data_IF_788134390136
#
_entry.id   IF_788134390136
#
_cell.length_a   1.000
_cell.length_b   1.000
_cell.length_c   1.000
_cell.angle_alpha   90.00
_cell.angle_beta   90.00
_cell.angle_gamma   90.00
#
_symmetry.space_group_name_H-M   'P 1'
#
loop_
_entity.id
_entity.type
_entity.pdbx_description
1 polymer ?
#
# COMPACT_ATOMS: atom_id res chain seq x y z
N UNK A 1 -20.87 -22.74 -10.95
CA UNK A 1 -20.49 -20.97 -10.55
C UNK A 1 -20.80 -20.07 -11.64
N UNK A 2 -20.61 -19.88 -13.05
CA UNK A 2 -20.81 -19.07 -13.68
C UNK A 2 -22.41 -18.93 -13.97
N UNK A 3 -22.37 -19.86 -14.36
CA UNK A 3 -24.13 -19.93 -14.66
C UNK A 3 -25.41 -19.78 -13.58
N UNK A 4 -24.28 -20.23 -12.36
CA UNK A 4 -25.38 -20.06 -10.82
C UNK A 4 -25.77 -18.09 -10.75
N UNK A 5 -24.47 -17.57 -10.77
CA UNK A 5 -24.34 -15.91 -10.59
C UNK A 5 -25.62 -15.17 -11.89
N UNK A 6 -24.97 -15.79 -13.01
CA UNK A 6 -25.66 -15.29 -14.08
C UNK A 6 -27.41 -15.65 -13.73
N UNK A 7 -27.68 -16.64 -13.41
CA UNK A 7 -29.05 -16.97 -12.84
C UNK A 7 -29.74 -15.60 -11.68
N UNK A 8 -28.83 -15.47 -10.53
CA UNK A 8 -28.63 -14.85 -9.45
C UNK A 8 -29.19 -13.21 -10.03
N UNK A 9 -27.84 -13.13 -10.92
CA UNK A 9 -27.89 -11.65 -11.41
C UNK A 9 -29.06 -11.65 -12.34
N UNK A 10 -29.57 -12.24 -12.87
CA UNK A 10 -31.19 -12.37 -13.71
C UNK A 10 -31.85 -12.25 -13.03
N UNK A 11 -32.26 -12.99 -11.39
CA UNK A 11 -32.98 -12.43 -10.79
C UNK A 11 -32.97 -11.10 -10.13
N UNK A 12 -32.18 -10.66 -9.51
CA UNK A 12 -31.63 -9.43 -9.17
C UNK A 12 -31.90 -8.13 -10.02
N UNK A 13 -31.61 -8.31 -10.87
CA UNK A 13 -31.80 -7.18 -12.50
C UNK A 13 -32.82 -7.60 -13.55
N UNK A 14 -34.10 -8.07 -12.86
CA UNK A 14 -35.10 -9.00 -12.97
C UNK A 14 -36.32 -7.44 -13.81
N UNK A 15 -36.32 -6.46 -13.73
CA UNK A 15 -36.60 -5.23 -14.20
C UNK A 15 -36.04 -3.97 -15.22
N UNK A 16 -36.52 -3.33 -15.62
CA UNK A 16 -35.85 -2.65 -17.28
C UNK A 16 -35.53 -1.36 -16.08
N UNK A 17 -36.03 -0.80 -15.04
CA UNK A 17 -35.33 -0.10 -14.26
C UNK A 17 -33.96 -0.10 -13.34
N UNK A 18 -33.70 -1.38 -12.78
CA UNK A 18 -33.05 -2.19 -11.93
C UNK A 18 -31.81 -2.24 -12.87
N UNK A 19 -32.16 -2.70 -14.08
CA UNK A 19 -31.35 -3.12 -15.46
C UNK A 19 -30.15 -2.32 -15.47
N UNK A 20 -30.90 -0.96 -15.72
CA UNK A 20 -30.56 0.16 -16.00
C UNK A 20 -29.72 1.01 -15.09
N UNK A 21 -29.81 1.03 -13.81
CA UNK A 21 -29.55 1.33 -12.62
C UNK A 21 -28.18 0.48 -12.49
N UNK A 22 -28.21 -0.61 -12.94
CA UNK A 22 -26.69 -1.63 -13.02
C UNK A 22 -26.29 -1.04 -13.99
N UNK A 23 -26.46 -0.24 -15.00
CA UNK A 23 -26.02 0.13 -16.29
C UNK A 23 -25.04 1.47 -16.05
N UNK A 24 -26.01 2.12 -15.22
CA UNK A 24 -25.29 3.01 -14.68
C UNK A 24 -24.52 3.38 -13.35
N UNK A 25 -24.39 2.46 -12.83
CA UNK A 25 -23.61 1.52 -12.08
C UNK A 25 -22.28 1.89 -12.45
N UNK A 26 -22.21 0.46 -13.42
CA UNK A 26 -21.57 0.16 -14.10
C UNK A 26 -20.52 1.72 -15.02
N UNK A 27 -20.67 2.43 -15.42
CA UNK A 27 -20.22 3.70 -15.93
C UNK A 27 -19.69 4.23 -14.96
N UNK A 28 -20.30 4.09 -13.59
CA UNK A 28 -19.78 4.91 -12.39
C UNK A 28 -18.84 3.89 -11.67
N UNK A 29 -18.07 2.67 -11.84
CA UNK A 29 -17.35 2.17 -10.80
C UNK A 29 -15.70 2.66 -10.74
N UNK A 30 -15.61 3.40 -11.25
CA UNK A 30 -14.38 4.53 -10.89
C UNK A 30 -14.24 5.48 -9.71
N UNK A 31 -16.13 5.71 -9.35
CA UNK A 31 -16.49 7.20 -8.53
C UNK A 31 -17.02 5.81 -7.24
N UNK A 32 -17.32 5.02 -7.35
CA UNK A 32 -17.54 4.43 -6.56
C UNK A 32 -16.48 3.54 -5.43
N UNK A 33 -15.33 3.11 -6.55
CA UNK A 33 -14.15 2.51 -5.98
C UNK A 33 -13.24 3.57 -5.33
N UNK A 34 -13.27 4.89 -5.79
CA UNK A 34 -12.47 6.15 -4.80
C UNK A 34 -13.48 6.13 -4.11
N UNK A 35 -14.53 6.17 -3.65
CA UNK A 35 -15.39 6.55 -2.36
C UNK A 35 -14.48 5.28 -1.64
N UNK A 36 -14.73 4.16 -2.06
CA UNK A 36 -14.24 3.29 -0.92
C UNK A 36 -13.27 3.67 -0.40
N UNK A 37 -11.84 3.66 -1.31
CA UNK A 37 -10.30 4.00 -1.26
C UNK A 37 -10.40 5.45 -0.24
N UNK A 38 -11.07 6.13 -0.29
CA UNK A 38 -11.14 7.60 0.38
C UNK A 38 -11.82 7.14 1.82
N UNK A 39 -12.60 6.23 2.21
CA UNK A 39 -12.74 6.18 3.25
C UNK A 39 -12.01 5.26 3.67
N UNK A 40 -10.79 4.69 3.42
CA UNK A 40 -9.82 3.67 4.08
C UNK A 40 -8.74 5.06 4.68
N UNK A 41 -8.46 6.01 3.31
CA UNK A 41 -7.44 6.80 3.53
C UNK A 41 -7.54 7.59 4.97
N UNK A 42 -8.92 8.49 4.90
CA UNK A 42 -9.41 8.97 6.41
C UNK A 42 -9.19 8.36 7.60
N UNK A 43 -9.72 7.29 7.78
CA UNK A 43 -9.54 6.04 8.76
C UNK A 43 -8.27 6.00 9.09
N UNK A 44 -7.43 5.57 8.15
CA UNK A 44 -5.85 5.52 8.15
C UNK A 44 -5.24 6.85 8.58
N UNK A 45 -5.27 7.92 8.17
CA UNK A 45 -5.11 9.25 8.86
C UNK A 45 -5.16 9.12 10.50
N UNK A 46 -6.73 8.88 10.73
CA UNK A 46 -7.22 8.77 11.73
C UNK A 46 -6.55 8.45 12.84
N UNK A 47 -6.05 7.06 12.49
CA UNK A 47 -5.40 5.91 13.52
C UNK A 47 -4.08 6.23 13.33
N UNK A 48 -3.37 6.69 12.14
CA UNK A 48 -1.57 7.31 11.95
C UNK A 48 -1.87 8.71 13.00
N UNK A 49 -2.90 9.07 12.87
CA UNK A 49 -2.68 10.93 14.07
C UNK A 49 -2.63 10.58 15.55
N UNK A 50 -3.95 9.42 15.66
CA UNK A 50 -3.99 9.24 17.17
C UNK A 50 -3.14 8.21 17.87
N UNK A 51 -2.57 7.62 16.95
CA UNK A 51 -1.45 6.12 17.37
C UNK A 51 -0.46 6.43 17.99
N UNK A 52 0.23 6.68 19.23
CA UNK A 52 1.69 7.25 18.95
C UNK A 52 2.47 6.83 18.31
N UNK A 53 2.57 8.18 17.82
CA UNK A 53 3.96 8.52 16.70
C UNK A 53 5.22 8.05 17.44
N UNK A 54 5.91 7.25 17.16
CA UNK A 54 7.71 6.83 17.19
C UNK A 54 8.28 8.44 16.75
N UNK A 55 8.79 8.87 18.01
CA UNK A 55 9.40 10.04 17.23
C UNK A 55 10.47 10.47 16.16
N UNK A 56 10.55 9.11 15.71
CA UNK A 56 11.13 9.34 14.29
C UNK A 56 10.61 9.26 12.98
N UNK A 57 9.12 8.54 13.33
CA UNK A 57 8.75 8.51 11.53
C UNK A 57 7.68 9.84 11.27
N UNK A 58 7.13 10.18 10.30
CA UNK A 58 5.88 10.58 10.19
C UNK A 58 5.62 10.12 8.59
N UNK A 59 4.19 10.45 8.24
CA UNK A 59 3.36 9.87 7.19
C UNK A 59 3.06 11.03 6.32
N UNK A 60 2.28 10.80 5.20
CA UNK A 60 1.66 11.58 4.22
C UNK A 60 0.92 11.10 3.46
N UNK A 61 -0.73 11.96 3.50
CA UNK A 61 -1.38 11.19 2.72
C UNK A 61 -1.07 12.16 1.03
N UNK A 62 -1.27 10.85 0.03
CA UNK A 62 -0.72 11.63 -1.16
C UNK A 62 -2.03 11.97 -1.83
N UNK A 63 -2.16 11.97 -3.38
CA UNK A 63 -3.42 12.10 -4.01
C UNK A 63 -3.50 10.81 -4.55
N UNK A 64 -4.65 10.47 -4.83
CA UNK A 64 -5.25 9.04 -5.05
C UNK A 64 -5.00 8.26 -4.30
N UNK A 65 -4.76 7.27 -4.26
CA UNK A 65 -4.65 5.88 -2.72
C UNK A 65 -3.40 5.96 -2.93
N UNK A 66 -2.79 6.84 -1.80
CA UNK A 66 -0.82 7.14 -1.67
C UNK A 66 -1.00 7.48 -0.70
N UNK A 67 -0.07 6.50 0.23
CA UNK A 67 0.42 6.88 1.66
C UNK A 67 2.28 6.85 1.55
N UNK A 68 2.33 7.91 2.74
CA UNK A 68 3.78 7.43 2.24
C UNK A 68 4.00 7.67 3.48
N UNK A 69 4.97 7.21 4.55
CA UNK A 69 5.70 7.21 5.92
C UNK A 69 7.44 7.16 5.36
N UNK A 70 7.92 8.33 6.01
CA UNK A 70 9.20 8.76 6.22
C UNK A 70 9.37 9.05 7.40
N UNK A 71 11.37 9.00 7.52
CA UNK A 71 11.96 9.06 8.39
C UNK A 71 11.95 10.80 8.73
N UNK A 72 11.45 11.23 9.84
CA UNK A 72 11.29 12.75 9.90
C UNK A 72 12.47 13.83 10.01
N UNK A 73 13.83 13.08 10.37
CA UNK A 73 14.89 13.78 9.95
C UNK A 73 15.64 13.90 8.30
N UNK A 74 14.95 13.10 7.14
CA UNK A 74 14.50 13.58 6.31
C UNK A 74 13.96 13.63 4.91
N UNK A 75 12.45 13.96 5.80
CA UNK A 75 11.61 14.70 5.20
C UNK A 75 11.00 13.46 4.22
N UNK A 76 9.76 14.20 3.68
CA UNK A 76 9.34 13.60 2.59
C UNK A 76 9.55 13.21 1.39
N UNK A 77 11.11 13.74 1.18
CA UNK A 77 11.92 13.67 -0.31
C UNK A 77 13.09 12.16 0.08
N UNK A 78 12.31 11.54 0.83
CA UNK A 78 13.45 10.59 1.35
C UNK A 78 13.39 9.23 1.27
N UNK A 79 14.37 8.07 1.09
CA UNK A 79 14.16 6.92 1.20
C UNK A 79 12.77 6.24 2.08
N UNK A 80 11.23 6.16 1.61
CA UNK A 80 9.98 5.73 2.00
C UNK A 80 9.51 4.62 1.86
N UNK A 81 8.69 4.36 2.61
CA UNK A 81 7.86 3.07 2.64
C UNK A 81 6.50 4.01 2.05
N UNK A 82 5.63 3.12 1.03
CA UNK A 82 4.75 4.16 0.27
C UNK A 82 3.66 2.01 0.10
N UNK A 83 2.95 2.83 0.15
CA UNK A 83 1.35 2.21 0.00
C UNK A 83 0.74 3.43 -1.27
N UNK A 84 0.60 2.37 -2.60
CA UNK A 84 0.11 2.80 -4.10
C UNK A 84 -0.92 1.71 -4.26
N UNK A 85 -2.11 2.03 -4.52
CA UNK A 85 -3.12 0.66 -4.70
C UNK A 85 -2.75 -0.23 -3.86
N UNK A 86 -2.47 -1.83 -4.92
CA UNK A 86 -2.49 -2.74 -4.32
C UNK A 86 -0.79 -3.02 -3.32
N UNK A 87 0.10 -2.20 -3.97
CA UNK A 87 1.60 -2.27 -3.65
C UNK A 87 1.77 -1.58 -2.41
N UNK A 88 2.41 -2.52 -1.38
CA UNK A 88 3.49 -1.84 -0.70
C UNK A 88 4.86 -1.87 -0.96
N UNK A 89 5.52 -0.72 -0.76
CA UNK A 89 6.78 -0.69 -1.24
C UNK A 89 7.57 0.07 -0.63
N UNK A 90 9.56 0.03 -0.83
CA UNK A 90 10.24 0.58 -0.40
C UNK A 90 10.78 1.30 -1.76
N UNK A 91 10.39 2.93 -1.21
CA UNK A 91 10.51 3.93 -2.54
C UNK A 91 11.78 4.46 -2.81
N UNK A 92 12.37 5.19 -3.61
CA UNK A 92 13.83 5.83 -3.33
C UNK A 92 12.85 7.04 -4.32
N UNK A 93 13.41 8.07 -3.92
CA UNK A 93 13.29 9.07 -5.07
C UNK A 93 14.01 9.57 -6.03
N UNK A 94 14.39 10.32 -7.16
CA UNK A 94 15.48 10.33 -8.29
C UNK A 94 16.60 10.58 -7.55
N UNK A 95 16.68 11.63 -6.40
CA UNK A 95 17.71 11.95 -6.05
C UNK A 95 18.70 11.36 -5.31
N UNK A 96 18.51 9.72 -5.32
CA UNK A 96 18.96 8.94 -4.69
C UNK A 96 19.64 8.09 -5.65
N UNK A 97 21.06 7.42 -5.71
CA UNK A 97 22.10 6.32 -6.24
C UNK A 97 21.06 5.12 -6.29
N UNK A 98 19.85 4.76 -7.13
CA UNK A 98 19.38 3.64 -6.89
C UNK A 98 20.22 2.46 -7.21
N UNK A 99 21.52 2.38 -7.78
CA UNK A 99 22.07 1.58 -8.53
C UNK A 99 23.03 1.11 -6.88
N UNK A 100 23.90 2.07 -5.67
CA UNK A 100 24.19 1.28 -4.56
C UNK A 100 23.25 1.06 -3.35
N UNK A 101 21.76 1.77 -3.51
CA UNK A 101 20.99 1.01 -2.99
C UNK A 101 20.45 -0.43 -3.26
N UNK A 102 20.56 -0.85 -4.60
CA UNK A 102 20.16 -2.16 -5.22
C UNK A 102 21.30 -3.03 -4.64
N UNK A 103 22.73 -2.54 -4.30
CA UNK A 103 23.87 -3.18 -4.10
C UNK A 103 23.65 -3.58 -2.50
N UNK A 104 23.38 -2.28 -1.64
CA UNK A 104 23.49 -2.70 -0.21
C UNK A 104 22.24 -3.43 0.48
N UNK A 105 20.82 -3.33 -0.29
CA UNK A 105 19.77 -3.99 -0.01
C UNK A 105 20.01 -5.42 -0.03
N UNK A 106 21.15 -6.02 -1.36
CA UNK A 106 21.60 -7.46 -1.33
C UNK A 106 22.59 -7.90 -0.44
N UNK A 107 23.41 -6.54 -0.09
CA UNK A 107 24.01 -6.93 1.72
C UNK A 107 23.33 -7.48 2.47
N UNK A 108 24.20 -9.08 3.19
CA UNK A 108 23.79 -9.60 4.49
C UNK A 108 23.59 -8.49 5.56
N UNK A 109 24.28 -7.17 5.82
CA UNK A 109 23.83 -6.24 6.35
C UNK A 109 22.25 -5.53 6.38
N UNK A 110 21.63 -5.46 5.73
CA UNK A 110 20.62 -4.94 4.98
C UNK A 110 19.56 -6.07 4.94
N UNK A 111 19.64 -7.23 5.51
CA UNK A 111 18.87 -8.37 5.07
C UNK A 111 18.00 -7.97 5.88
N UNK A 112 17.78 -7.75 7.00
CA UNK A 112 16.83 -7.21 7.94
C UNK A 112 16.06 -6.33 7.62
N UNK A 113 16.07 -5.34 6.58
CA UNK A 113 15.17 -3.84 6.64
C UNK A 113 14.26 -5.14 5.74
N UNK A 114 15.05 -6.27 4.72
CA UNK A 114 14.53 -6.58 3.37
C UNK A 114 13.25 -7.70 3.56
N UNK A 115 13.96 -8.54 5.19
CA UNK A 115 12.81 -9.54 5.03
C UNK A 115 11.18 -8.88 6.00
N UNK A 116 11.31 -7.43 6.42
CA UNK A 116 10.39 -6.89 6.67
C UNK A 116 9.31 -7.26 5.60
N UNK A 117 9.79 -7.14 4.27
CA UNK A 117 8.36 -7.36 3.04
C UNK A 117 8.48 -9.39 3.14
N UNK A 118 6.93 -9.53 2.95
CA UNK A 118 6.39 -10.69 3.00
C UNK A 118 6.53 -11.53 1.97
N UNK A 119 7.04 -10.54 0.73
CA UNK A 119 6.92 -10.83 -0.95
C UNK A 119 7.97 -10.22 -0.93
N UNK A 120 9.48 -10.16 -1.88
CA UNK A 120 10.16 -9.44 -2.08
C UNK A 120 9.98 -9.54 -3.75
N UNK A 121 9.20 -8.90 -4.35
CA UNK A 121 8.77 -8.70 -5.90
C UNK A 121 9.63 -7.57 -6.21
N UNK A 122 11.24 -7.99 -6.68
CA UNK A 122 12.03 -6.42 -6.90
C UNK A 122 11.40 -6.17 -8.45
N UNK A 123 10.80 -4.85 -8.63
CA UNK A 123 10.34 -4.08 -9.29
C UNK A 123 11.36 -2.94 -10.09
N UNK A 124 12.26 -2.90 -10.50
CA UNK A 124 13.01 -1.82 -10.77
C UNK A 124 12.75 -1.18 -11.72
N UNK A 125 11.44 -0.77 -11.54
CA UNK A 125 10.91 0.78 -12.30
C UNK A 125 10.97 2.37 -11.20
N UNK A 126 10.96 3.20 -11.94
CA UNK A 126 10.58 4.42 -11.57
C UNK A 126 10.57 4.35 -10.00
N UNK A 127 11.68 4.05 -9.45
CA UNK A 127 11.94 4.46 -7.77
C UNK A 127 11.33 3.18 -6.89
N UNK A 128 10.65 2.53 -7.20
CA UNK A 128 10.32 1.08 -6.36
C UNK A 128 11.34 0.27 -6.30
N UNK A 129 11.67 -0.06 -5.00
CA UNK A 129 13.05 -0.57 -4.70
C UNK A 129 12.91 -2.14 -4.00
N UNK A 130 11.82 -2.34 -3.50
CA UNK A 130 10.79 -3.87 -3.21
C UNK A 130 9.51 -3.11 -2.98
N UNK A 131 8.94 -4.27 -3.60
CA UNK A 131 7.43 -4.36 -3.76
C UNK A 131 6.83 -5.63 -3.04
N UNK A 132 5.85 -5.48 -2.00
CA UNK A 132 4.87 -6.66 -1.74
C UNK A 132 3.73 -6.17 -2.30
N UNK A 133 3.13 -6.78 -3.59
CA UNK A 133 2.56 -6.57 -4.21
C UNK A 133 1.00 -7.22 -3.92
N UNK A 134 0.10 -6.59 -3.45
CA UNK A 134 -1.38 -7.21 -3.50
C UNK A 134 -1.83 -8.20 -1.83
N UNK A 135 -0.34 -8.24 -1.32
CA UNK A 135 -0.41 -8.93 -0.22
C UNK A 135 -1.06 -8.85 1.17
N UNK A 136 -2.25 -9.15 0.69
CA UNK A 136 -3.27 -8.89 1.70
C UNK A 136 -4.14 -10.01 1.93
N UNK A 137 -4.83 -10.48 3.16
CA UNK A 137 -5.83 -11.56 3.33
C UNK A 137 -7.24 -11.06 3.79
N UNK A 138 -8.08 -11.26 3.04
CA UNK A 138 -9.42 -11.45 3.47
C UNK A 138 -10.18 -12.43 3.59
N UNK A 139 -9.57 -13.75 3.71
CA UNK A 139 -10.04 -14.75 3.56
C UNK A 139 -11.11 -15.54 2.39
N UNK A 140 -10.31 -15.20 1.41
CA UNK A 140 -10.51 -14.70 -0.15
C UNK A 140 -9.87 -16.43 -0.98
N UNK A 141 -10.48 -16.42 -2.35
CA UNK A 141 -9.67 -17.08 -3.55
C UNK A 141 -8.29 -16.29 -4.12
N UNK A 142 -8.90 -14.74 -4.24
CA UNK A 142 -7.97 -13.53 -4.30
C UNK A 142 -6.78 -13.08 -3.12
N UNK A 143 -7.01 -13.94 -2.17
CA UNK A 143 -6.12 -13.33 -1.00
C UNK A 143 -4.28 -13.23 -1.64
N UNK A 144 -3.42 -12.39 -1.19
CA UNK A 144 -1.81 -12.69 -1.35
C UNK A 144 -1.77 -12.05 -3.03
N UNK A 145 -3.20 -11.85 -3.77
CA UNK A 145 -2.83 -11.38 -5.06
C UNK A 145 -4.06 -10.10 -5.41
N UNK A 146 -4.25 -9.29 -4.83
CA UNK A 146 -5.62 -8.47 -4.98
C UNK A 146 -5.26 -7.29 -6.28
N UNK A 147 -5.74 -7.40 -6.91
CA UNK A 147 -6.18 -6.06 -8.15
C UNK A 147 -6.86 -5.04 -7.18
N UNK A 148 -6.32 -3.47 -7.58
CA UNK A 148 -7.10 -2.71 -6.79
C UNK A 148 -8.45 -2.65 -6.61
N UNK A 149 -9.17 -3.19 -8.28
CA UNK A 149 -10.86 -2.95 -8.37
C UNK A 149 -11.78 -4.17 -6.91
N UNK A 150 -10.84 -5.20 -6.70
CA UNK A 150 -10.89 -5.89 -5.30
C UNK A 150 -10.52 -5.50 -4.72
N UNK A 151 -9.36 -4.82 -4.19
CA UNK A 151 -9.15 -4.62 -2.78
C UNK A 151 -9.52 -3.25 -2.37
N UNK A 152 -10.79 -2.34 -3.30
CA UNK A 152 -11.12 -1.28 -3.02
C UNK A 152 -12.38 -1.79 -2.64
N UNK A 153 -13.05 -2.95 -2.63
CA UNK A 153 -14.17 -3.37 -2.10
C UNK A 153 -13.78 -3.26 -0.27
N UNK A 154 -12.41 -4.29 -0.10
CA UNK A 154 -12.39 -4.43 1.31
C UNK A 154 -12.22 -2.88 1.94
N UNK A 155 -11.61 -2.22 1.24
CA UNK A 155 -11.14 -0.48 1.49
C UNK A 155 -12.71 -0.15 2.03
N UNK A 156 -13.66 0.23 1.53
CA UNK A 156 -14.77 0.28 1.87
C UNK A 156 -16.03 -0.34 3.44
N UNK A 157 -15.50 -1.68 2.88
CA UNK A 157 -16.43 -2.95 3.70
C UNK A 157 -15.87 -3.48 4.42
N UNK A 158 -14.89 -3.30 4.99
CA UNK A 158 -13.90 -3.83 6.14
C UNK A 158 -12.22 -3.08 6.28
N UNK A 159 -12.89 -2.02 6.26
CA UNK A 159 -11.77 -1.19 6.67
C UNK A 159 -10.89 -1.42 7.88
N UNK A 160 -11.38 -1.71 9.01
CA UNK A 160 -11.00 -1.64 9.97
C UNK A 160 -9.91 -3.30 9.82
N UNK A 161 -10.81 -4.39 9.33
CA UNK A 161 -9.14 -4.95 9.13
C UNK A 161 -8.28 -5.07 8.31
N UNK A 162 -8.57 -4.27 7.37
CA UNK A 162 -7.34 -3.85 6.08
C UNK A 162 -6.41 -2.96 6.86
N UNK A 163 -6.85 -1.65 7.67
CA UNK A 163 -6.35 -0.98 8.50
C UNK A 163 -5.15 -1.83 9.43
N UNK A 164 -5.88 -2.71 10.15
CA UNK A 164 -4.87 -3.52 11.07
C UNK A 164 -3.83 -4.07 10.03
N UNK A 165 -4.07 -4.97 8.87
CA UNK A 165 -3.03 -5.39 8.20
C UNK A 165 -1.58 -4.39 7.68
N UNK A 166 -2.69 -3.31 6.87
CA UNK A 166 -1.36 -2.27 6.72
C UNK A 166 -0.58 -1.30 7.68
N UNK A 167 -1.06 -1.32 9.11
CA UNK A 167 -0.20 -0.96 10.27
C UNK A 167 0.56 -2.15 10.74
N UNK A 168 0.47 -3.31 10.11
CA UNK A 168 1.14 -4.62 10.40
C UNK A 168 2.34 -4.41 10.26
N UNK A 169 2.02 -4.19 8.38
CA UNK A 169 2.76 -4.04 7.71
C UNK A 169 3.88 -2.86 8.13
N UNK A 170 3.40 -2.13 8.13
CA UNK A 170 4.15 -0.60 8.75
C UNK A 170 5.37 -0.43 9.91
N UNK A 171 4.66 -1.29 10.91
CA UNK A 171 5.35 -1.04 12.26
C UNK A 171 6.30 -2.25 12.39
N UNK A 172 6.08 -3.46 11.44
CA UNK A 172 7.89 -3.98 11.11
C UNK A 172 8.61 -2.81 10.89
N UNK A 173 8.58 -1.96 10.31
CA UNK A 173 9.79 -1.00 10.33
C UNK A 173 9.67 -0.36 11.31
N UNK A 174 8.63 0.59 12.00
CA UNK A 174 8.39 1.77 13.13
C UNK A 174 8.62 1.50 14.14
N UNK A 175 8.36 -0.03 14.64
CA UNK A 175 8.87 -0.65 15.84
C UNK A 175 9.84 -1.45 16.14
N UNK A 176 10.38 -1.37 15.12
CA UNK A 176 12.06 -2.22 15.55
C UNK A 176 12.80 -1.44 15.01
N UNK A 177 13.70 -0.69 15.88
CA UNK A 177 15.01 0.25 15.94
C UNK A 177 15.84 -0.68 15.24
N UNK A 178 15.94 -1.33 14.96
CA UNK A 178 17.54 -2.34 14.06
C UNK A 178 16.92 -1.87 12.90
N UNK A 179 15.92 -2.22 12.39
CA UNK A 179 15.34 -1.93 10.79
C UNK A 179 15.10 -0.24 10.21
N UNK A 180 14.71 0.40 11.79
CA UNK A 180 14.53 2.26 11.56
C UNK A 180 16.24 2.52 11.03
N UNK A 181 16.87 2.10 11.61
CA UNK A 181 18.28 2.33 11.68
C UNK A 181 19.09 1.57 10.66
N UNK A 182 18.94 0.78 9.98
CA UNK A 182 19.21 0.52 8.82
C UNK A 182 18.43 1.28 7.41
N UNK A 183 17.08 1.79 8.17
CA UNK A 183 16.67 2.14 6.46
C UNK A 183 17.24 3.95 6.53
N UNK A 184 17.81 4.62 8.07
CA UNK A 184 18.50 5.53 8.18
C UNK A 184 20.15 5.61 7.38
N UNK A 185 20.67 4.40 7.42
CA UNK A 185 21.90 4.41 7.10
C UNK A 185 21.66 4.64 5.26
N UNK A 186 20.73 3.63 5.30
CA UNK A 186 20.63 3.46 3.48
C UNK A 186 20.22 4.81 2.68
N UNK A 187 19.35 5.87 3.50
CA UNK A 187 18.99 7.09 3.42
C UNK A 187 20.41 8.40 3.23
N UNK A 188 21.60 7.82 4.02
CA UNK A 188 22.66 8.35 4.16
C UNK A 188 23.45 8.34 2.96
N UNK A 189 23.55 6.97 2.74
CA UNK A 189 24.71 6.13 1.93
C UNK A 189 24.23 6.27 0.57
N UNK A 190 22.85 6.65 0.09
CA UNK A 190 22.92 6.52 -1.21
C UNK A 190 21.98 7.65 -1.62
N UNK A 191 22.32 8.78 -0.77
CA UNK A 191 21.85 10.31 -1.70
C UNK A 191 22.82 10.51 -2.40
N UNK A 192 22.35 10.99 -3.71
CA UNK A 192 23.45 11.82 -4.71
C UNK A 192 24.08 13.16 -3.80
N UNK A 193 25.90 13.42 -3.65
CA UNK A 193 25.86 14.27 -3.22
C UNK A 193 25.92 15.19 -4.61
N UNK A 194 25.61 16.54 -4.25
CA UNK A 194 25.13 17.39 -4.80
C UNK A 194 26.62 17.89 -5.05
#
# INVERSE_FOLDING_TARGET
MNQELIQEAKSMLNTSEKWNAFLDLTYQKDNIRNQWLTKLKDELGNTFLNNYFSNYWDFKINGGFSIQWFLKEFGENSISLWLENENFSLYAPSNFNIEEIYKLIKSANFLPLVNCFERSNSISNGGYIITDKGNFSFGTPYDTNFELDRLAWFAGNETENFISQISEKVNKFRLNEEVTNLLKELNQLTKNQL
#
